data_IF_892288483641
#
_entry.id   IF_892288483641
#
_cell.length_a   1.000
_cell.length_b   1.000
_cell.length_c   1.000
_cell.angle_alpha   90.00
_cell.angle_beta   90.00
_cell.angle_gamma   90.00
#
_symmetry.space_group_name_H-M   'P 1'
#
loop_
_entity.id
_entity.type
_entity.pdbx_description
1 polymer ?
#
# COMPACT_ATOMS: atom_id res chain seq x y z
N UNK A 1 -32.63 27.94 14.00
CA UNK A 1 -31.40 26.61 12.89
C UNK A 1 -30.65 27.12 12.00
N UNK A 2 -30.88 28.01 11.36
CA UNK A 2 -29.57 28.84 10.44
C UNK A 2 -28.33 28.65 11.51
N UNK A 3 -28.19 29.79 12.17
CA UNK A 3 -27.17 29.30 13.12
C UNK A 3 -26.45 28.36 13.99
N UNK A 4 -27.45 27.59 14.48
CA UNK A 4 -27.04 26.38 14.46
C UNK A 4 -26.08 25.72 13.60
N UNK A 5 -26.45 25.91 12.21
CA UNK A 5 -25.92 25.01 11.29
C UNK A 5 -24.47 25.75 10.94
N UNK A 6 -24.29 27.07 11.31
CA UNK A 6 -23.10 27.70 11.18
C UNK A 6 -22.23 27.46 12.10
N UNK A 7 -22.53 27.45 13.04
CA UNK A 7 -21.51 27.03 14.17
C UNK A 7 -21.04 25.72 14.39
N UNK A 8 -21.78 24.58 13.77
CA UNK A 8 -21.58 23.31 13.41
C UNK A 8 -21.05 22.72 12.31
N UNK A 9 -21.06 23.38 11.39
CA UNK A 9 -19.82 23.99 10.11
C UNK A 9 -18.38 24.33 10.75
N UNK A 10 -18.47 25.41 11.21
CA UNK A 10 -17.35 26.16 11.72
C UNK A 10 -16.59 25.37 12.63
N UNK A 11 -16.96 24.69 13.89
CA UNK A 11 -16.38 23.87 14.40
C UNK A 11 -16.22 22.44 13.87
N UNK A 12 -16.76 21.99 12.41
CA UNK A 12 -16.42 20.85 11.98
C UNK A 12 -15.09 21.32 11.11
N UNK A 13 -15.14 21.90 10.53
CA UNK A 13 -14.17 22.74 9.81
C UNK A 13 -12.82 23.15 10.98
N UNK A 14 -12.89 23.93 11.67
CA UNK A 14 -11.91 23.68 12.77
C UNK A 14 -10.71 22.39 13.07
N UNK A 15 -11.89 20.93 13.31
CA UNK A 15 -11.66 19.83 13.64
C UNK A 15 -11.07 19.24 12.39
N UNK A 16 -10.87 19.47 10.91
CA UNK A 16 -10.75 18.98 10.05
C UNK A 16 -8.91 19.37 9.98
N UNK A 17 -9.02 21.13 10.28
CA UNK A 17 -7.82 21.46 10.17
C UNK A 17 -6.81 21.62 11.22
N UNK A 18 -7.43 21.20 12.73
CA UNK A 18 -6.60 20.59 13.85
C UNK A 18 -6.02 19.34 13.28
N UNK A 19 -7.09 17.95 12.36
CA UNK A 19 -6.45 16.98 12.54
C UNK A 19 -5.39 16.90 11.40
N UNK A 20 -5.52 17.91 10.32
CA UNK A 20 -4.53 17.94 9.29
C UNK A 20 -3.09 18.26 10.01
N UNK A 21 -3.11 19.34 10.84
CA UNK A 21 -1.69 19.69 11.50
C UNK A 21 -1.21 18.82 12.38
N UNK A 22 -1.97 17.73 12.98
CA UNK A 22 -1.43 16.63 13.73
C UNK A 22 -0.99 15.86 12.65
N UNK A 23 -2.04 15.59 11.71
CA UNK A 23 -1.14 14.26 10.54
C UNK A 23 0.27 15.05 10.05
N UNK A 24 0.42 16.51 9.57
CA UNK A 24 2.01 16.83 9.85
C UNK A 24 2.69 16.71 10.61
N UNK A 25 2.48 16.85 11.80
CA UNK A 25 3.26 16.49 12.76
C UNK A 25 3.94 15.08 12.89
N UNK A 26 2.97 14.11 13.03
CA UNK A 26 3.53 12.75 13.14
C UNK A 26 4.33 12.16 11.73
N UNK A 27 4.16 12.75 10.10
CA UNK A 27 4.56 12.26 8.99
C UNK A 27 5.92 13.44 9.55
N UNK A 28 6.49 13.84 10.29
CA UNK A 28 7.48 14.74 10.60
C UNK A 28 8.45 14.13 11.58
N UNK A 29 7.82 13.18 12.14
CA UNK A 29 8.15 12.18 13.08
C UNK A 29 8.97 11.01 12.74
N UNK A 30 7.41 10.02 11.59
CA UNK A 30 7.72 9.03 10.72
C UNK A 30 9.38 9.88 10.03
N UNK A 31 9.33 10.66 9.19
CA UNK A 31 10.56 10.69 8.91
C UNK A 31 11.87 10.71 9.45
N UNK A 32 11.63 11.52 10.68
CA UNK A 32 12.91 10.99 11.44
C UNK A 32 13.67 9.84 12.06
N UNK A 33 12.22 8.78 12.41
CA UNK A 33 12.42 7.50 12.88
C UNK A 33 12.78 6.52 11.72
N UNK A 34 12.25 7.31 10.70
CA UNK A 34 12.92 6.30 9.02
C UNK A 34 14.36 6.16 8.91
N UNK A 35 15.07 7.69 9.14
CA UNK A 35 16.42 8.36 8.79
C UNK A 35 17.07 7.18 9.96
N UNK A 36 17.17 6.76 11.27
CA UNK A 36 17.33 5.73 12.11
C UNK A 36 17.78 4.36 11.43
N UNK A 37 16.73 3.90 10.63
CA UNK A 37 16.50 2.43 9.93
C UNK A 37 17.25 2.17 8.87
N UNK A 38 17.80 1.59 8.79
CA UNK A 38 18.93 1.12 7.36
C UNK A 38 17.50 0.43 6.50
N UNK A 39 17.70 1.24 5.88
CA UNK A 39 17.09 0.85 4.33
C UNK A 39 16.92 1.93 3.22
N UNK A 40 16.77 0.69 2.07
CA UNK A 40 17.28 0.70 0.53
C UNK A 40 15.65 1.87 0.06
N UNK A 41 14.74 1.50 0.44
CA UNK A 41 13.11 2.02 0.04
C UNK A 41 13.38 3.37 -0.60
N UNK A 42 13.58 4.60 0.45
CA UNK A 42 13.76 5.96 0.48
C UNK A 42 14.68 6.06 -1.36
N UNK A 43 15.26 5.49 -1.33
CA UNK A 43 15.95 5.47 -2.84
C UNK A 43 15.24 5.67 -4.04
N UNK A 44 14.19 4.88 -4.19
CA UNK A 44 13.05 5.10 -5.55
C UNK A 44 12.35 6.03 -5.48
N UNK A 45 12.50 6.60 -6.39
CA UNK A 45 11.88 7.86 -7.19
C UNK A 45 10.32 7.91 -6.57
N UNK A 46 9.69 7.91 -6.39
CA UNK A 46 8.16 8.05 -6.18
C UNK A 46 7.68 7.06 -5.25
N UNK A 47 8.27 6.82 -3.97
CA UNK A 47 7.99 6.17 -2.64
C UNK A 47 7.71 7.20 -1.70
N UNK A 48 6.70 7.24 -1.27
CA UNK A 48 6.55 8.12 -0.05
C UNK A 48 7.06 7.76 1.66
N UNK A 49 7.76 8.56 2.50
CA UNK A 49 7.97 7.73 3.72
C UNK A 49 7.57 7.35 4.42
N UNK A 50 5.86 7.60 4.50
CA UNK A 50 4.90 7.59 5.22
C UNK A 50 4.67 5.55 5.19
N UNK A 51 4.67 5.74 3.61
CA UNK A 51 4.74 4.19 2.93
C UNK A 51 5.47 3.42 3.20
N UNK A 52 6.77 4.08 3.36
CA UNK A 52 8.14 2.87 3.19
C UNK A 52 7.76 2.47 4.73
N UNK A 53 8.33 3.70 5.67
CA UNK A 53 7.22 3.31 7.31
C UNK A 53 6.56 2.42 7.46
N UNK A 54 5.54 2.38 6.66
CA UNK A 54 4.31 1.37 7.13
C UNK A 54 5.07 0.25 6.92
N UNK A 55 5.62 0.02 5.39
CA UNK A 55 6.24 -1.71 5.20
C UNK A 55 7.06 -1.85 6.24
N UNK A 56 7.80 -0.96 6.33
CA UNK A 56 8.91 -1.81 7.88
C UNK A 56 8.33 -1.77 8.96
N UNK A 57 7.49 -1.43 9.19
CA UNK A 57 6.52 -1.65 10.47
C UNK A 57 5.96 -2.90 10.27
N UNK A 58 5.11 -2.83 9.50
CA UNK A 58 4.08 -4.23 8.84
C UNK A 58 5.37 -5.63 9.05
N UNK A 59 6.84 -5.58 8.31
CA UNK A 59 7.15 -6.20 8.02
C UNK A 59 7.89 -6.68 8.87
N UNK A 60 8.26 -6.11 9.77
CA UNK A 60 9.57 -6.18 11.00
C UNK A 60 10.73 -6.75 10.62
N UNK A 61 11.20 -7.58 11.25
CA UNK A 61 11.93 -8.72 10.60
C UNK A 61 11.89 -8.83 9.20
N UNK A 62 12.64 -8.78 8.24
CA UNK A 62 12.31 -9.27 6.99
C UNK A 62 13.08 -10.98 6.71
N UNK A 63 13.85 -11.37 7.23
CA UNK A 63 14.49 -13.10 7.89
C UNK A 63 13.82 -13.68 8.38
N UNK A 64 12.85 -13.49 8.61
CA UNK A 64 11.61 -14.48 9.30
C UNK A 64 11.15 -15.31 8.37
N UNK A 65 10.93 -14.42 6.62
CA UNK A 65 10.46 -14.95 5.52
C UNK A 65 11.31 -15.91 4.67
N UNK A 66 11.02 -17.74 5.00
CA UNK A 66 12.11 -18.35 3.98
C UNK A 66 12.03 -18.08 2.62
N UNK A 67 11.14 -17.58 1.74
CA UNK A 67 11.39 -17.03 0.34
C UNK A 67 10.23 -15.80 0.15
N UNK A 68 10.34 -15.42 -1.26
CA UNK A 68 9.39 -14.75 -1.54
C UNK A 68 7.56 -14.99 -1.64
N UNK A 69 7.49 -16.23 -1.99
CA UNK A 69 6.45 -17.00 -1.96
C UNK A 69 5.61 -16.97 -0.34
N UNK A 70 6.34 -17.12 0.71
CA UNK A 70 6.00 -17.00 2.24
C UNK A 70 5.90 -15.60 2.33
N UNK A 71 6.42 -14.38 2.00
CA UNK A 71 6.52 -12.99 1.94
C UNK A 71 5.06 -12.96 1.19
N UNK A 72 4.33 -12.96 -0.05
CA UNK A 72 3.61 -12.89 -0.78
C UNK A 72 2.15 -13.34 -0.19
N UNK A 73 2.53 -14.69 0.89
CA UNK A 73 1.10 -15.03 1.20
C UNK A 73 1.00 -14.44 2.86
N UNK A 74 1.98 -13.92 3.56
CA UNK A 74 1.98 -13.20 4.49
C UNK A 74 1.31 -11.78 4.15
N UNK A 75 1.40 -10.78 3.17
CA UNK A 75 0.93 -10.08 2.74
C UNK A 75 -0.41 -10.65 2.28
N UNK A 76 -1.08 -11.24 2.06
CA UNK A 76 -2.28 -11.69 1.29
C UNK A 76 -2.33 -11.14 -0.45
N UNK A 77 -0.71 -11.39 -0.94
CA UNK A 77 -0.75 -10.65 -2.32
C UNK A 77 -0.61 -12.37 -3.06
N UNK A 78 -1.51 -13.28 -2.85
CA UNK A 78 -1.40 -14.68 -3.10
C UNK A 78 -3.01 -14.73 -3.86
N UNK A 79 -2.73 -15.90 -4.88
CA UNK A 79 -4.40 -16.03 -5.61
C UNK A 79 -4.88 -17.35 -5.12
N UNK A 80 -6.45 -17.31 -4.82
CA UNK A 80 -6.56 -18.74 -3.79
C UNK A 80 -6.54 -20.11 -5.06
N UNK A 81 -6.89 -20.82 -4.58
CA UNK A 81 -6.57 -21.79 -5.69
C UNK A 81 -7.56 -22.43 -5.69
N UNK A 82 -8.78 -22.56 -7.08
CA UNK A 82 -9.67 -23.61 -6.86
C UNK A 82 -9.89 -24.71 -8.32
N UNK A 83 -9.52 -25.88 -7.34
CA UNK A 83 -9.54 -26.97 -8.10
C UNK A 83 -10.39 -28.18 -8.08
N UNK A 84 -11.16 -28.89 -8.46
CA UNK A 84 -12.37 -29.36 -8.68
C UNK A 84 -11.67 -30.90 -10.03
N UNK A 85 -11.25 -31.76 -9.25
CA UNK A 85 -10.75 -32.90 -10.16
C UNK A 85 -9.56 -32.43 -11.43
N UNK A 86 -10.23 -32.51 -12.59
CA UNK A 86 -9.43 -32.18 -13.20
C UNK A 86 -9.29 -31.12 -13.83
N UNK A 87 -10.48 -30.06 -13.60
CA UNK A 87 -10.37 -28.43 -13.75
C UNK A 87 -10.14 -27.36 -13.16
N UNK A 88 -9.24 -26.65 -13.29
CA UNK A 88 -8.65 -25.90 -12.67
C UNK A 88 -9.33 -24.57 -13.10
N UNK A 89 -9.85 -23.64 -11.90
CA UNK A 89 -10.57 -22.42 -12.31
C UNK A 89 -9.49 -21.25 -13.26
N UNK A 90 -9.73 -20.76 -13.94
CA UNK A 90 -8.77 -19.63 -14.47
C UNK A 90 -8.90 -18.54 -13.86
N UNK A 91 -9.93 -18.01 -13.40
CA UNK A 91 -10.10 -16.81 -12.97
C UNK A 91 -10.24 -16.91 -10.90
N UNK A 92 -9.37 -16.43 -10.38
CA UNK A 92 -9.08 -16.81 -9.06
C UNK A 92 -8.97 -15.35 -8.28
N UNK A 93 -9.33 -15.03 -7.11
CA UNK A 93 -9.80 -13.89 -5.69
C UNK A 93 -8.64 -14.10 -5.43
N UNK A 94 -8.10 -12.63 -4.84
CA UNK A 94 -7.28 -12.16 -4.01
C UNK A 94 -7.34 -13.04 -2.95
N UNK A 95 -6.49 -13.65 -2.51
CA UNK A 95 -6.26 -14.27 -0.63
C UNK A 95 -6.20 -13.34 0.21
N UNK A 96 -7.48 -12.54 0.76
CA UNK A 96 -7.47 -11.61 1.88
C UNK A 96 -7.14 -12.40 3.13
N UNK A 97 -6.54 -13.15 3.31
CA UNK A 97 -6.46 -13.62 4.48
C UNK A 97 -4.66 -13.28 5.32
N UNK A 98 -3.99 -12.84 4.43
CA UNK A 98 -2.87 -11.97 5.29
C UNK A 98 -3.26 -10.89 5.74
N UNK A 99 -1.81 -9.77 6.12
CA UNK A 99 -1.87 -8.63 7.13
C UNK A 99 -2.51 -8.09 6.14
N UNK A 100 -3.02 -7.39 6.40
CA UNK A 100 -4.26 -6.26 5.57
C UNK A 100 -3.49 -4.91 5.33
N UNK A 101 -2.89 -4.44 6.32
CA UNK A 101 -1.95 -3.08 6.43
C UNK A 101 -0.58 -3.16 5.41
N UNK A 102 -0.17 -4.56 5.58
CA UNK A 102 1.20 -4.60 4.82
C UNK A 102 0.53 -4.82 2.94
N UNK A 103 -0.58 -5.41 3.13
CA UNK A 103 -1.27 -5.49 1.79
C UNK A 103 -1.68 -4.08 0.78
N UNK A 104 -2.40 -3.43 1.92
CA UNK A 104 -2.19 -1.61 1.74
C UNK A 104 -0.96 -0.90 1.71
N UNK A 105 -0.47 -1.07 2.28
CA UNK A 105 0.99 -0.15 1.91
C UNK A 105 1.15 -0.49 0.46
N UNK A 106 1.70 -1.99 0.11
CA UNK A 106 2.48 -2.62 -1.00
C UNK A 106 1.64 -2.39 -2.12
N UNK A 107 0.23 -2.10 -2.36
CA UNK A 107 -0.44 -1.86 -3.16
C UNK A 107 -0.47 -0.05 -3.47
N UNK A 108 -0.30 0.64 -2.58
CA UNK A 108 -0.17 2.44 -2.66
C UNK A 108 0.88 2.44 -3.31
N UNK A 109 2.15 1.57 -2.25
CA UNK A 109 3.33 2.03 -3.23
C UNK A 109 3.86 1.76 -4.11
N UNK A 110 3.03 0.16 -4.68
CA UNK A 110 3.30 0.26 -6.20
C UNK A 110 2.81 0.96 -7.35
N UNK A 111 1.49 1.98 -6.73
CA UNK A 111 0.86 2.33 -7.55
C UNK A 111 1.53 4.05 -7.67
N UNK A 112 1.73 4.30 -6.53
CA UNK A 112 2.86 5.40 -6.46
C UNK A 112 4.15 5.19 -7.75
N UNK A 113 4.85 3.85 -7.45
CA UNK A 113 5.60 4.07 -8.35
C UNK A 113 5.36 3.98 -10.02
N UNK A 114 4.13 3.39 -10.11
CA UNK A 114 3.93 3.33 -11.77
C UNK A 114 3.04 4.61 -12.06
N UNK A 115 2.82 5.60 -11.17
CA UNK A 115 2.89 6.99 -11.78
C UNK A 115 3.96 7.86 -11.69
N UNK A 116 4.61 7.51 -10.68
CA UNK A 116 6.18 9.06 -10.53
C UNK A 116 7.37 8.43 -11.24
N UNK A 117 7.55 6.84 -11.64
CA UNK A 117 8.45 6.04 -11.94
C UNK A 117 8.70 5.43 -13.56
N UNK A 118 9.26 5.87 -14.80
CA UNK A 118 8.98 5.38 -15.78
C UNK A 118 9.90 4.04 -15.82
N UNK A 119 10.68 3.79 -15.29
CA UNK A 119 11.11 2.42 -15.31
C UNK A 119 10.10 1.42 -14.67
N UNK A 120 9.02 1.25 -13.74
CA UNK A 120 7.94 0.58 -13.05
C UNK A 120 6.67 0.80 -14.25
N UNK A 121 6.03 2.17 -14.48
CA UNK A 121 5.27 2.46 -15.47
C UNK A 121 5.46 1.53 -16.62
N UNK A 122 6.75 1.61 -17.13
CA UNK A 122 6.88 0.71 -18.86
C UNK A 122 6.97 -0.79 -18.25
N UNK A 123 7.22 -1.22 -17.43
CA UNK A 123 7.14 -2.74 -16.52
C UNK A 123 5.88 -2.69 -16.32
N UNK A 124 5.01 -2.09 -15.77
CA UNK A 124 3.86 -2.04 -16.01
C UNK A 124 3.13 -2.35 -17.03
N UNK A 125 3.04 -1.64 -17.94
CA UNK A 125 2.71 -1.56 -19.24
C UNK A 125 2.79 -2.90 -20.30
N UNK A 126 4.12 -3.62 -20.09
CA UNK A 126 4.41 -4.37 -20.50
C UNK A 126 3.49 -5.55 -19.74
N UNK A 127 3.32 -5.63 -18.36
CA UNK A 127 2.66 -6.68 -18.21
C UNK A 127 1.20 -6.60 -18.45
N UNK A 128 0.30 -5.76 -18.45
CA UNK A 128 -0.33 -4.79 -18.80
C UNK A 128 -1.03 -5.84 -20.54
N UNK A 129 0.09 -5.52 -20.77
CA UNK A 129 -0.33 -6.49 -22.52
C UNK A 129 0.00 -7.47 -22.57
N UNK A 130 0.52 -8.40 -21.76
CA UNK A 130 0.80 -10.27 -21.55
C UNK A 130 -0.59 -10.43 -21.21
N UNK A 131 -1.65 -9.68 -20.26
CA UNK A 131 -2.86 -10.22 -19.91
C UNK A 131 -3.79 -10.45 -20.93
N UNK A 132 -4.24 -11.42 -20.97
CA UNK A 132 -5.36 -12.11 -22.37
C UNK A 132 -6.39 -11.75 -22.10
N UNK A 133 -7.10 -11.72 -20.66
CA UNK A 133 -8.21 -11.30 -20.14
C UNK A 133 -8.07 -10.08 -19.45
N UNK A 134 -9.45 -9.08 -19.21
CA UNK A 134 -9.67 -7.89 -18.71
C UNK A 134 -8.71 -6.96 -19.31
N UNK A 135 -8.47 -6.83 -20.61
CA UNK A 135 -7.65 -5.49 -21.04
C UNK A 135 -8.04 -4.14 -20.79
N UNK A 136 -9.97 -4.04 -20.20
CA UNK A 136 -10.98 -2.98 -20.44
C UNK A 136 -10.78 -2.27 -19.32
#
# INVERSE_FOLDING_TARGET
MQQACEIALSLTFQNIEHLKRQIKSFDKVISRELRAIPQTLTTFKGLGEVSVAGIIAEIGDIKRFKNKASFAQYAGLTWTRYQSGNFGAEERRLTKSGNKYLRYYLVMAANSLRVHNEEYKAYYQTKYQEVQKHQR
#
